data_IF_447471852671
#
_entry.id   IF_447471852671
#
_cell.length_a   1.000
_cell.length_b   1.000
_cell.length_c   1.000
_cell.angle_alpha   90.00
_cell.angle_beta   90.00
_cell.angle_gamma   90.00
#
_symmetry.space_group_name_H-M   'P 1'
#
loop_
_entity.id
_entity.type
_entity.pdbx_description
1 polymer ?
#
# COMPACT_ATOMS: atom_id res chain seq x y z
N UNK A 1 -15.16 -40.87 31.07
CA UNK A 1 -14.15 -39.97 30.89
C UNK A 1 -14.86 -38.75 29.94
N UNK A 2 -15.50 -38.17 30.18
CA UNK A 2 -16.49 -37.36 29.55
C UNK A 2 -17.59 -36.23 30.29
N UNK A 3 -16.34 -34.62 30.90
CA UNK A 3 -16.74 -33.84 32.02
C UNK A 3 -15.27 -32.83 31.73
N UNK A 4 -14.57 -32.87 31.45
CA UNK A 4 -13.82 -32.08 31.84
C UNK A 4 -13.50 -30.88 30.81
N UNK A 5 -14.46 -31.26 29.36
CA UNK A 5 -13.47 -30.42 28.46
C UNK A 5 -14.58 -28.81 28.40
N UNK A 6 -15.80 -28.69 28.81
CA UNK A 6 -16.83 -28.02 29.13
C UNK A 6 -16.13 -26.66 29.61
N UNK A 7 -15.76 -27.35 31.14
CA UNK A 7 -15.61 -26.04 31.47
C UNK A 7 -14.49 -25.11 31.72
N UNK A 8 -13.13 -25.38 30.62
CA UNK A 8 -11.86 -24.47 30.17
C UNK A 8 -12.50 -23.24 29.27
N UNK A 9 -13.97 -24.15 28.65
CA UNK A 9 -14.21 -22.47 27.42
C UNK A 9 -15.18 -21.29 28.35
N UNK A 10 -15.71 -21.94 29.53
CA UNK A 10 -16.61 -21.15 30.19
C UNK A 10 -15.92 -20.50 30.93
N UNK A 11 -14.64 -20.50 31.45
CA UNK A 11 -13.57 -19.67 31.97
C UNK A 11 -13.04 -18.42 31.36
N UNK A 12 -13.04 -18.73 29.81
CA UNK A 12 -12.38 -17.43 29.05
C UNK A 12 -13.69 -16.77 28.60
N UNK A 13 -14.69 -16.73 28.97
CA UNK A 13 -15.64 -15.89 28.55
C UNK A 13 -15.85 -14.75 29.95
N UNK A 14 -15.32 -14.59 31.10
CA UNK A 14 -15.45 -14.76 32.52
C UNK A 14 -14.40 -13.49 33.10
N UNK A 15 -12.87 -13.11 31.60
CA UNK A 15 -12.12 -12.15 31.96
C UNK A 15 -12.00 -11.15 31.19
N UNK A 16 -13.16 -10.70 29.92
CA UNK A 16 -12.91 -9.94 29.34
C UNK A 16 -14.57 -9.09 29.38
N UNK A 17 -14.64 -9.27 30.43
CA UNK A 17 -16.44 -8.53 30.38
C UNK A 17 -16.51 -7.05 30.93
N UNK A 18 -15.70 -5.95 30.23
CA UNK A 18 -15.90 -4.79 30.59
C UNK A 18 -17.55 -4.63 29.94
N UNK A 19 -18.83 -4.06 30.70
CA UNK A 19 -20.02 -3.76 29.78
C UNK A 19 -19.49 -2.69 28.87
N UNK A 20 -20.12 -3.48 27.93
CA UNK A 20 -19.85 -2.67 26.39
C UNK A 20 -20.61 -1.21 26.40
N UNK A 21 -20.47 0.00 26.80
CA UNK A 21 -20.80 0.95 26.49
C UNK A 21 -21.54 1.70 25.24
N UNK A 22 -22.01 1.90 24.90
CA UNK A 22 -22.97 2.66 23.70
C UNK A 22 -22.84 4.20 23.35
N UNK A 23 -22.56 5.21 22.83
CA UNK A 23 -22.74 6.13 22.69
C UNK A 23 -23.87 6.51 22.02
N UNK A 24 -24.97 7.25 23.35
CA UNK A 24 -26.44 7.08 22.69
C UNK A 24 -26.58 8.61 22.24
N UNK A 25 -26.29 10.15 23.05
CA UNK A 25 -26.37 10.89 22.81
C UNK A 25 -25.31 12.25 22.33
N UNK A 26 -25.16 12.59 21.51
CA UNK A 26 -23.56 13.65 21.29
C UNK A 26 -24.09 15.26 21.37
N UNK A 27 -23.55 15.97 22.80
CA UNK A 27 -23.67 17.64 22.73
C UNK A 27 -22.67 18.06 22.73
N UNK A 28 -22.49 19.82 21.76
CA UNK A 28 -21.61 20.52 21.75
C UNK A 28 -22.35 21.54 22.69
N UNK A 29 -21.70 22.38 23.55
CA UNK A 29 -21.93 23.73 24.19
C UNK A 29 -20.32 24.76 24.34
N UNK A 30 -21.28 25.81 23.82
CA UNK A 30 -20.24 27.11 23.75
C UNK A 30 -19.46 27.17 22.26
N UNK A 31 -19.85 26.51 21.36
CA UNK A 31 -19.64 26.87 20.14
C UNK A 31 -20.78 27.58 19.44
N UNK A 32 -20.16 29.20 19.17
CA UNK A 32 -21.05 29.78 18.31
C UNK A 32 -21.10 30.45 17.23
N UNK A 33 -19.65 30.20 16.71
CA UNK A 33 -19.09 30.13 15.35
C UNK A 33 -19.22 28.85 14.35
N UNK A 34 -19.32 28.28 14.95
CA UNK A 34 -19.11 26.54 13.98
C UNK A 34 -20.08 26.12 14.56
N UNK A 35 -21.21 24.85 13.84
CA UNK A 35 -22.26 24.42 13.72
C UNK A 35 -21.70 23.08 14.34
N UNK A 36 -23.00 22.66 15.51
CA UNK A 36 -23.09 21.70 15.79
C UNK A 36 -22.79 20.30 14.52
N UNK A 37 -22.84 19.96 13.59
CA UNK A 37 -22.99 19.41 12.22
C UNK A 37 -21.47 19.57 11.94
N UNK A 38 -20.66 20.86 11.91
CA UNK A 38 -19.23 20.72 11.45
C UNK A 38 -18.34 20.69 12.32
N UNK A 39 -19.00 20.00 14.01
CA UNK A 39 -17.70 19.32 14.69
C UNK A 39 -18.35 17.97 14.91
N UNK A 40 -19.52 17.58 14.33
CA UNK A 40 -19.97 15.95 14.50
C UNK A 40 -19.21 15.24 13.50
N UNK A 41 -18.95 16.16 12.41
CA UNK A 41 -18.33 15.37 10.84
C UNK A 41 -16.92 15.59 11.30
N UNK A 42 -16.10 16.21 12.32
CA UNK A 42 -14.68 16.12 12.73
C UNK A 42 -14.11 14.68 13.14
N UNK A 43 -15.70 14.22 14.60
CA UNK A 43 -14.99 13.35 15.33
C UNK A 43 -15.01 11.87 14.93
N UNK A 44 -14.55 11.22 16.10
CA UNK A 44 -14.82 9.42 15.52
C UNK A 44 -16.24 9.05 16.42
N UNK A 45 -16.34 9.77 17.42
CA UNK A 45 -17.54 8.86 18.29
C UNK A 45 -18.79 9.76 17.59
N UNK A 46 -19.77 8.98 17.32
CA UNK A 46 -21.04 9.47 16.56
C UNK A 46 -22.44 9.06 17.42
N UNK A 47 -23.32 9.88 17.87
CA UNK A 47 -24.56 9.54 18.36
C UNK A 47 -25.29 7.71 17.62
N UNK A 48 -25.87 7.35 18.58
CA UNK A 48 -26.48 6.16 17.61
C UNK A 48 -27.46 6.50 16.33
N UNK A 49 -27.57 5.86 15.43
CA UNK A 49 -28.01 6.12 14.15
C UNK A 49 -28.86 4.93 13.59
N UNK A 50 -30.17 5.18 12.80
CA UNK A 50 -31.01 4.30 12.46
C UNK A 50 -30.46 2.83 12.73
N UNK A 51 -29.52 2.71 12.17
CA UNK A 51 -29.08 1.33 11.85
C UNK A 51 -27.33 1.02 12.23
N UNK A 52 -26.75 1.77 13.33
CA UNK A 52 -25.37 1.65 14.16
C UNK A 52 -25.90 2.04 15.41
N UNK A 53 -24.83 1.17 16.26
CA UNK A 53 -24.69 1.52 17.56
C UNK A 53 -22.98 2.03 17.51
N UNK A 54 -22.38 2.82 18.04
CA UNK A 54 -21.31 3.35 17.95
C UNK A 54 -20.48 2.74 19.89
N UNK A 55 -19.78 1.92 19.95
CA UNK A 55 -19.15 1.55 21.08
C UNK A 55 -18.09 3.30 21.56
N UNK A 56 -18.47 3.05 22.74
CA UNK A 56 -17.66 4.20 23.38
C UNK A 56 -16.41 3.22 24.42
N UNK A 57 -15.28 4.96 23.76
CA UNK A 57 -14.46 4.34 24.56
C UNK A 57 -13.12 5.66 25.22
N UNK A 58 -13.17 6.02 26.16
CA UNK A 58 -12.55 6.97 27.31
C UNK A 58 -11.17 7.31 26.24
N UNK A 59 -10.89 6.58 25.28
CA UNK A 59 -9.23 6.80 24.53
C UNK A 59 -10.30 7.82 23.32
N UNK A 60 -11.43 7.17 23.00
CA UNK A 60 -11.54 7.94 21.52
C UNK A 60 -12.28 9.00 21.88
N UNK A 61 -12.94 9.22 22.94
CA UNK A 61 -13.12 10.46 23.62
C UNK A 61 -12.32 11.37 23.81
N UNK A 62 -11.28 11.22 24.22
CA UNK A 62 -9.82 12.03 24.28
C UNK A 62 -8.93 12.49 23.49
N UNK A 63 -8.93 11.57 22.14
CA UNK A 63 -8.59 11.67 20.82
C UNK A 63 -9.42 12.53 19.86
N UNK A 64 -11.13 12.58 20.08
CA UNK A 64 -12.22 13.66 19.64
C UNK A 64 -11.83 14.91 19.98
N UNK A 65 -11.53 15.08 21.37
CA UNK A 65 -11.51 16.55 22.15
C UNK A 65 -9.95 17.14 21.72
N UNK A 66 -8.96 16.54 21.60
CA UNK A 66 -7.83 16.99 20.55
C UNK A 66 -8.23 17.04 19.07
N UNK A 67 -8.67 16.46 18.50
CA UNK A 67 -8.89 16.56 16.76
C UNK A 67 -10.19 17.78 17.21
N UNK A 68 -10.79 17.88 18.07
CA UNK A 68 -11.82 19.50 18.09
C UNK A 68 -10.43 20.27 17.88
N UNK A 69 -10.01 20.43 19.16
CA UNK A 69 -8.80 21.75 19.16
C UNK A 69 -8.09 21.88 18.57
N UNK A 70 -7.97 20.78 17.94
CA UNK A 70 -7.02 21.33 16.48
C UNK A 70 -7.39 21.61 15.11
N UNK A 71 -9.02 21.25 14.94
CA UNK A 71 -9.59 21.72 14.26
C UNK A 71 -10.48 23.36 14.51
N UNK A 72 -10.30 23.69 15.43
CA UNK A 72 -10.87 25.31 16.19
C UNK A 72 -9.18 25.89 15.09
N UNK A 73 -8.08 25.46 16.22
CA UNK A 73 -6.48 25.98 15.73
C UNK A 73 -6.51 25.95 14.61
N UNK A 74 -6.84 25.54 13.64
CA UNK A 74 -7.07 25.37 12.34
C UNK A 74 -7.82 26.65 11.31
N UNK A 75 -8.93 26.89 12.24
CA UNK A 75 -9.62 28.32 12.02
C UNK A 75 -8.70 29.38 12.90
N UNK A 76 -7.72 29.51 13.52
CA UNK A 76 -7.30 30.71 14.00
C UNK A 76 -7.73 30.64 15.38
N UNK A 77 -8.56 29.96 16.22
CA UNK A 77 -8.93 30.26 17.73
C UNK A 77 -7.77 29.39 18.37
N UNK A 78 -6.75 30.02 19.00
CA UNK A 78 -5.61 29.87 19.52
C UNK A 78 -5.65 29.11 20.77
N UNK A 79 -6.61 29.95 21.42
CA UNK A 79 -6.72 29.90 22.93
C UNK A 79 -8.27 29.06 22.89
N UNK A 80 -8.35 28.56 21.95
CA UNK A 80 -9.62 27.43 22.69
C UNK A 80 -9.25 26.57 23.43
N UNK A 81 -9.84 26.51 24.60
CA UNK A 81 -10.47 25.41 25.71
C UNK A 81 -11.50 23.92 25.18
N UNK A 82 -11.54 23.00 25.16
CA UNK A 82 -12.11 21.82 25.16
C UNK A 82 -11.53 21.07 25.85
N UNK A 83 -13.35 20.73 26.93
CA UNK A 83 -13.43 19.30 27.85
C UNK A 83 -14.32 19.01 27.32
N UNK A 84 -14.45 17.45 27.77
CA UNK A 84 -15.96 16.70 27.36
C UNK A 84 -15.86 16.11 28.94
N UNK A 85 -17.27 15.73 29.07
CA UNK A 85 -18.13 15.00 30.25
C UNK A 85 -18.48 13.53 29.65
N UNK A 86 -18.72 12.61 30.28
CA UNK A 86 -19.57 11.43 29.85
C UNK A 86 -20.45 11.12 31.07
N UNK A 87 -21.91 10.93 30.89
CA UNK A 87 -22.90 10.19 31.50
C UNK A 87 -23.53 8.86 31.21
N UNK A 88 -23.21 7.67 32.26
CA UNK A 88 -23.35 6.68 31.76
C UNK A 88 -24.83 6.38 32.13
N UNK A 89 -25.63 5.84 31.51
CA UNK A 89 -27.13 5.55 32.30
C UNK A 89 -27.76 4.32 31.46
N UNK A 90 -28.91 3.75 31.96
CA UNK A 90 -29.69 2.18 31.71
C UNK A 90 -28.09 1.15 31.45
N UNK A 91 -27.26 1.11 32.48
CA UNK A 91 -26.35 0.29 32.56
C UNK A 91 -25.39 0.69 31.18
N UNK A 92 -25.50 0.81 30.37
CA UNK A 92 -24.80 0.59 28.68
C UNK A 92 -24.76 1.84 27.93
N UNK A 93 -25.59 2.92 28.50
CA UNK A 93 -25.32 4.00 27.10
C UNK A 93 -24.57 5.42 27.91
N UNK A 94 -24.14 5.88 26.97
CA UNK A 94 -23.10 6.72 27.33
C UNK A 94 -23.88 8.24 26.49
N UNK A 95 -24.24 9.33 27.60
CA UNK A 95 -24.03 10.16 26.76
C UNK A 95 -22.99 11.38 27.25
N UNK A 96 -22.46 11.98 26.14
CA UNK A 96 -21.24 12.85 25.96
C UNK A 96 -21.46 14.40 25.83
N UNK A 97 -20.84 14.87 26.30
CA UNK A 97 -20.95 16.76 26.61
C UNK A 97 -20.01 16.77 26.26
N UNK A 98 -19.65 17.38 24.92
CA UNK A 98 -17.98 18.27 24.86
C UNK A 98 -18.74 20.00 25.19
N UNK A 99 -17.56 20.52 26.36
CA UNK A 99 -18.01 22.13 26.12
C UNK A 99 -16.49 22.84 26.14
N UNK A 100 -16.73 23.71 25.10
CA UNK A 100 -15.89 24.67 24.53
C UNK A 100 -15.72 25.84 24.91
N UNK A 101 -14.46 26.61 25.01
CA UNK A 101 -14.47 28.39 25.00
C UNK A 101 -13.76 28.31 24.02
N UNK A 102 -14.16 28.89 22.75
CA UNK A 102 -13.37 29.03 21.32
C UNK A 102 -12.41 30.40 21.35
N UNK A 103 -12.76 31.46 22.32
CA UNK A 103 -11.48 32.42 22.57
C UNK A 103 -11.68 33.20 21.17
N UNK A 104 -10.12 33.95 21.24
CA UNK A 104 -10.58 35.08 19.81
C UNK A 104 -9.68 34.67 18.81
N UNK A 105 -10.29 34.76 17.97
CA UNK A 105 -9.51 34.89 16.29
C UNK A 105 -7.97 35.53 15.81
N UNK A 106 -7.26 34.43 15.70
CA UNK A 106 -5.50 35.53 15.25
C UNK A 106 -5.57 35.46 13.88
N UNK A 107 -4.97 36.95 13.94
CA UNK A 107 -4.48 36.72 12.11
C UNK A 107 -2.99 37.30 12.11
N UNK A 108 -2.43 36.41 11.23
CA UNK A 108 -1.01 36.77 10.69
C UNK A 108 -0.47 38.57 10.62
N UNK A 109 0.23 38.83 11.42
CA UNK A 109 0.51 40.53 11.05
C UNK A 109 1.64 40.62 10.15
N UNK A 110 2.52 39.60 10.42
CA UNK A 110 3.98 39.36 9.72
C UNK A 110 4.67 38.37 9.60
N UNK A 111 5.28 37.81 8.42
CA UNK A 111 6.00 36.56 8.52
C UNK A 111 7.83 36.96 8.57
N UNK A 112 8.59 36.54 9.28
CA UNK A 112 9.82 36.98 8.54
C UNK A 112 10.45 35.58 9.08
N UNK A 113 11.67 35.38 8.10
CA UNK A 113 12.36 34.16 7.39
C UNK A 113 14.11 34.49 7.97
N UNK A 114 14.78 33.93 8.83
CA UNK A 114 16.18 34.44 9.16
C UNK A 114 17.00 33.08 9.15
N UNK A 115 18.22 33.36 8.28
CA UNK A 115 19.17 32.37 8.09
C UNK A 115 18.48 31.04 7.21
N UNK A 116 18.18 31.97 6.21
CA UNK A 116 17.57 31.58 4.86
C UNK A 116 18.66 32.05 3.28
N UNK A 117 20.22 31.24 2.98
CA UNK A 117 20.94 31.53 2.38
C UNK A 117 20.59 30.78 0.81
N UNK A 118 20.27 29.46 1.39
CA UNK A 118 20.61 28.45 0.08
C UNK A 118 19.03 28.99 -0.85
N UNK A 119 17.92 28.75 -0.54
CA UNK A 119 16.84 28.90 -1.14
C UNK A 119 16.14 30.54 -0.96
N UNK A 120 15.76 31.05 -2.16
CA UNK A 120 15.76 32.73 -1.80
C UNK A 120 13.86 32.76 -1.14
N UNK A 121 13.73 34.18 -0.81
CA UNK A 121 12.87 34.16 0.26
C UNK A 121 11.28 33.83 -0.44
N UNK A 122 11.09 34.29 -1.81
CA UNK A 122 10.15 33.59 -2.70
C UNK A 122 9.59 32.34 -2.61
N UNK A 123 10.70 31.61 -2.85
CA UNK A 123 11.09 30.08 -2.87
C UNK A 123 10.36 29.56 -1.50
N UNK A 124 10.62 30.09 -0.16
CA UNK A 124 10.31 30.07 0.83
C UNK A 124 8.94 30.32 1.37
N UNK A 125 8.56 31.30 0.56
CA UNK A 125 7.50 31.99 0.46
C UNK A 125 6.21 30.77 0.18
N UNK A 126 6.39 30.55 -1.21
CA UNK A 126 5.51 29.85 -1.63
C UNK A 126 5.42 28.38 -1.01
N UNK A 127 6.53 27.64 -0.81
CA UNK A 127 6.03 26.53 0.18
C UNK A 127 5.76 26.72 1.70
N UNK A 128 5.20 27.42 2.35
CA UNK A 128 5.10 28.16 3.42
C UNK A 128 3.68 28.52 3.40
N UNK A 129 3.33 28.96 2.60
CA UNK A 129 1.63 29.69 1.71
C UNK A 129 1.02 29.93 2.51
N UNK A 130 1.73 30.86 3.22
CA UNK A 130 1.57 31.62 4.84
C UNK A 130 1.25 33.54 4.45
N UNK A 131 0.35 34.00 4.34
CA UNK A 131 0.46 35.20 4.32
C UNK A 131 0.33 36.70 5.18
N UNK A 132 0.51 37.46 5.44
CA UNK A 132 0.06 38.75 6.20
C UNK A 132 -1.93 38.86 6.06
N UNK A 133 -2.34 38.72 7.07
CA UNK A 133 -3.54 39.23 7.13
C UNK A 133 -4.16 37.25 7.08
N UNK A 134 -3.76 36.38 7.04
CA UNK A 134 -4.18 35.36 6.71
C UNK A 134 -4.80 34.96 8.11
N UNK A 135 -5.62 34.01 8.12
CA UNK A 135 -6.19 33.45 9.33
C UNK A 135 -5.08 32.65 10.20
N UNK A 136 -4.16 32.54 11.13
CA UNK A 136 -3.09 31.92 11.37
C UNK A 136 -3.88 30.55 11.87
N UNK A 137 -3.14 29.66 11.01
CA UNK A 137 -3.04 28.01 11.32
C UNK A 137 -1.66 27.39 11.51
N UNK A 138 -1.88 27.13 12.88
CA UNK A 138 -0.42 26.59 13.53
C UNK A 138 -0.51 24.83 12.91
N UNK A 139 -1.50 24.36 12.54
CA UNK A 139 -1.09 22.77 11.92
C UNK A 139 -0.67 22.89 10.28
N UNK A 140 -1.19 24.24 9.88
CA UNK A 140 -0.72 24.37 8.24
C UNK A 140 0.69 24.76 8.13
N UNK A 141 1.05 25.42 8.99
CA UNK A 141 2.45 26.06 9.60
C UNK A 141 3.39 24.97 9.87
N UNK A 142 2.89 24.16 10.59
CA UNK A 142 4.08 22.77 10.96
C UNK A 142 3.92 21.54 9.87
N UNK A 143 2.68 21.81 8.80
CA UNK A 143 3.13 20.62 8.02
C UNK A 143 3.97 21.42 6.55
N UNK A 144 3.43 22.92 6.84
CA UNK A 144 4.38 23.20 5.65
C UNK A 144 6.13 23.53 6.37
N UNK A 145 6.15 23.70 7.48
CA UNK A 145 7.68 23.85 7.74
C UNK A 145 8.20 22.18 7.62
N UNK A 146 8.00 21.22 7.94
CA UNK A 146 8.21 19.83 7.46
C UNK A 146 8.50 19.67 6.09
N UNK A 147 7.52 20.42 5.18
CA UNK A 147 7.78 20.32 3.53
C UNK A 147 9.17 21.16 3.06
N UNK A 148 9.10 22.38 3.96
CA UNK A 148 10.67 23.07 3.83
C UNK A 148 11.77 22.03 4.41
N UNK A 149 11.94 21.55 5.86
CA UNK A 149 12.40 20.88 5.95
C UNK A 149 12.72 19.18 4.94
N UNK A 150 11.91 19.24 4.45
CA UNK A 150 12.53 18.19 3.42
C UNK A 150 12.93 18.76 1.82
N UNK A 151 12.80 19.88 1.48
CA UNK A 151 13.41 20.56 0.63
C UNK A 151 14.52 20.60 0.54
N UNK A 152 15.20 21.14 1.71
CA UNK A 152 16.63 21.25 2.25
C UNK A 152 17.17 19.89 2.28
N UNK A 153 16.78 18.76 2.81
CA UNK A 153 16.97 17.19 3.00
C UNK A 153 17.23 17.17 1.65
N UNK A 154 16.54 17.27 0.58
CA UNK A 154 16.33 16.67 -0.48
C UNK A 154 18.06 17.48 -1.47
N UNK A 155 18.65 18.76 -0.71
CA UNK A 155 19.28 19.81 -1.26
C UNK A 155 20.54 18.82 -0.49
N UNK A 156 20.89 17.94 -0.03
CA UNK A 156 22.15 17.74 0.67
C UNK A 156 21.93 18.27 2.31
N UNK A 157 21.51 18.91 2.78
CA UNK A 157 21.27 19.63 4.23
C UNK A 157 20.91 18.60 5.16
N UNK A 158 21.81 18.27 5.83
CA UNK A 158 21.32 16.95 6.81
C UNK A 158 21.09 17.45 7.91
N UNK A 159 22.08 18.57 8.38
CA UNK A 159 21.82 19.10 9.85
C UNK A 159 21.01 20.27 9.79
N UNK A 160 19.90 20.63 8.80
CA UNK A 160 18.74 21.28 8.83
C UNK A 160 18.28 21.18 10.03
N UNK A 161 18.07 22.58 10.66
CA UNK A 161 17.49 22.62 12.01
C UNK A 161 16.38 23.81 11.93
N UNK A 162 15.01 23.84 12.07
CA UNK A 162 14.25 25.00 11.72
C UNK A 162 13.23 24.88 12.89
N UNK A 163 13.44 26.16 13.17
CA UNK A 163 12.22 26.87 14.85
C UNK A 163 11.52 27.71 14.28
N UNK A 164 10.43 27.85 14.67
CA UNK A 164 9.58 28.68 15.07
C UNK A 164 9.46 29.21 16.43
N UNK A 165 9.05 30.92 16.31
CA UNK A 165 9.21 31.29 17.16
C UNK A 165 7.75 32.21 16.88
N UNK A 166 6.72 32.07 17.81
CA UNK A 166 5.21 32.85 17.33
C UNK A 166 4.80 34.15 18.45
N UNK A 167 4.81 34.64 18.45
CA UNK A 167 4.46 35.90 19.25
C UNK A 167 2.65 36.39 18.70
N UNK A 168 2.26 36.53 20.27
CA UNK A 168 1.19 36.67 19.91
C UNK A 168 0.77 38.03 20.77
N UNK A 169 0.06 39.02 19.51
CA UNK A 169 -0.30 40.63 20.37
C UNK A 169 -1.89 40.87 20.19
N UNK A 170 -2.74 41.45 20.71
CA UNK A 170 -3.88 41.76 20.07
C UNK A 170 -4.35 41.10 19.31
N UNK A 171 -5.08 39.50 19.33
CA UNK A 171 -5.56 38.86 18.50
C UNK A 171 -4.60 38.64 16.77
N UNK A 172 -3.69 39.19 16.67
CA UNK A 172 -2.48 39.47 16.06
C UNK A 172 -1.39 38.14 16.14
N UNK A 173 -0.43 37.94 15.53
CA UNK A 173 0.55 36.53 14.92
C UNK A 173 1.47 37.21 13.94
N UNK A 174 2.76 37.55 14.96
CA UNK A 174 3.79 37.57 14.20
C UNK A 174 4.86 35.94 14.32
N UNK A 175 5.28 35.70 13.16
CA UNK A 175 5.55 34.23 12.52
C UNK A 175 7.11 34.93 12.87
N UNK A 176 8.06 34.07 13.60
CA UNK A 176 9.59 34.33 13.25
C UNK A 176 10.20 32.85 12.89
N UNK A 177 10.62 32.24 11.52
CA UNK A 177 11.15 31.30 11.41
C UNK A 177 12.05 31.32 11.23
N UNK A 178 13.32 30.91 12.28
CA UNK A 178 14.72 30.78 12.21
C UNK A 178 14.94 29.61 11.29
N UNK A 179 16.12 29.43 10.38
CA UNK A 179 16.91 28.52 9.99
C UNK A 179 17.97 28.28 9.62
N UNK A 180 18.58 27.00 10.25
CA UNK A 180 19.97 27.12 10.36
C UNK A 180 20.33 25.65 9.35
N UNK A 181 20.52 26.33 7.89
CA UNK A 181 20.67 25.26 6.90
C UNK A 181 21.88 24.09 6.86
N UNK A 182 22.82 24.54 7.79
CA UNK A 182 24.08 23.86 7.73
C UNK A 182 24.85 23.45 6.54
N UNK A 183 25.73 22.67 6.26
CA UNK A 183 26.49 22.33 4.94
C UNK A 183 25.69 21.16 4.35
N UNK A 184 26.30 21.16 2.59
CA UNK A 184 26.09 20.16 1.94
C UNK A 184 26.52 19.40 2.01
N UNK A 185 25.86 17.69 2.29
CA UNK A 185 26.68 16.47 1.71
C UNK A 185 26.85 15.94 1.04
N UNK A 186 27.77 15.33 0.70
CA UNK A 186 27.90 14.00 -0.79
C UNK A 186 28.37 12.62 0.03
N UNK A 187 27.56 11.99 -0.89
CA UNK A 187 27.75 9.94 -0.14
C UNK A 187 29.56 10.31 -0.77
N UNK A 188 30.01 9.71 0.19
CA UNK A 188 31.37 9.05 -0.04
C UNK A 188 31.50 7.58 -0.01
N UNK A 189 30.72 6.71 0.20
CA UNK A 189 30.99 5.12 0.89
C UNK A 189 29.70 4.54 1.03
N UNK A 190 29.26 3.55 0.76
CA UNK A 190 28.25 2.65 1.08
C UNK A 190 28.38 1.47 2.06
N UNK A 191 28.15 1.43 2.97
CA UNK A 191 28.28 -0.21 3.80
C UNK A 191 26.87 -0.62 3.75
N UNK A 192 27.22 -2.49 3.18
CA UNK A 192 25.80 -3.08 3.02
C UNK A 192 26.16 -3.97 4.56
N UNK A 193 25.29 -4.19 5.36
CA UNK A 193 25.27 -5.33 6.52
C UNK A 193 24.07 -6.10 6.52
N UNK A 194 24.36 -7.19 7.26
CA UNK A 194 22.75 -8.10 7.61
C UNK A 194 22.55 -9.49 6.42
N UNK A 195 23.98 -9.19 5.44
CA UNK A 195 23.37 -10.31 4.33
C UNK A 195 24.15 -11.50 4.81
N UNK A 196 23.21 -12.65 5.04
CA UNK A 196 23.74 -13.99 4.85
C UNK A 196 23.47 -15.03 3.50
N UNK A 197 22.50 -14.68 2.92
CA UNK A 197 22.74 -15.68 1.91
C UNK A 197 22.88 -14.95 0.07
N UNK A 198 21.87 -13.58 0.35
CA UNK A 198 21.95 -13.23 -1.15
C UNK A 198 23.16 -11.72 -1.01
N UNK A 199 23.88 -12.12 -2.37
CA UNK A 199 24.92 -11.56 -2.76
C UNK A 199 25.00 -9.40 -2.59
N UNK A 200 25.92 -8.92 -2.37
CA UNK A 200 25.45 -8.20 -1.80
C UNK A 200 25.62 -6.94 -3.66
N UNK A 201 26.13 -7.20 -4.22
CA UNK A 201 25.91 -7.23 -5.62
C UNK A 201 24.32 -6.79 -6.32
N UNK A 202 23.42 -7.47 -5.80
CA UNK A 202 21.99 -7.48 -6.06
C UNK A 202 21.27 -6.57 -4.82
N UNK A 203 21.69 -5.70 -3.86
CA UNK A 203 21.76 -4.56 -3.47
C UNK A 203 22.06 -3.09 -3.95
N UNK A 204 23.05 -3.36 -4.41
CA UNK A 204 23.87 -2.34 -4.82
C UNK A 204 23.37 -1.60 -6.48
N UNK A 205 23.06 -3.10 -7.25
CA UNK A 205 21.81 -2.70 -8.42
C UNK A 205 20.55 -1.81 -7.91
N UNK A 206 20.03 -1.90 -7.16
CA UNK A 206 19.06 -1.67 -6.79
C UNK A 206 19.28 -0.49 -5.86
N UNK A 207 20.38 0.50 -5.47
CA UNK A 207 20.54 1.49 -5.10
C UNK A 207 20.56 2.87 -6.57
N UNK A 208 19.49 3.91 -6.08
CA UNK A 208 19.43 5.22 -7.09
C UNK A 208 20.34 5.60 -6.90
N UNK A 209 21.13 5.90 -6.60
CA UNK A 209 22.44 6.68 -5.83
C UNK A 209 24.06 6.29 -5.93
N UNK A 210 25.14 7.18 -6.25
CA UNK A 210 26.63 6.57 -6.74
C UNK A 210 27.25 7.70 -5.59
N UNK A 211 28.28 6.91 -5.40
CA UNK A 211 29.28 7.38 -4.46
C UNK A 211 29.71 9.18 -5.27
N UNK A 212 29.87 9.95 -4.47
CA UNK A 212 29.96 11.46 -5.52
C UNK A 212 29.03 12.05 -5.11
N UNK A 213 27.78 11.32 -5.17
CA UNK A 213 26.37 12.58 -5.32
C UNK A 213 26.38 13.27 -4.27
N UNK A 214 25.26 14.08 -4.18
CA UNK A 214 24.90 15.29 -2.91
C UNK A 214 23.60 14.18 -2.21
N UNK A 215 23.90 14.19 -0.97
CA UNK A 215 22.36 13.21 -0.44
C UNK A 215 21.36 13.58 -0.95
N UNK A 216 20.67 12.82 -1.36
CA UNK A 216 19.01 13.24 -1.70
C UNK A 216 18.16 12.57 -1.00
N UNK A 217 17.82 12.95 0.66
CA UNK A 217 16.59 11.89 1.00
C UNK A 217 15.64 11.46 0.37
N UNK A 218 15.03 11.94 -0.77
CA UNK A 218 14.21 11.46 -1.65
C UNK A 218 14.71 10.01 -2.51
N UNK A 219 16.09 9.89 -2.82
CA UNK A 219 16.35 9.35 -3.58
C UNK A 219 16.73 8.02 -2.78
N UNK A 220 17.17 8.80 -1.19
CA UNK A 220 17.76 7.36 -0.09
C UNK A 220 16.36 6.57 0.16
N UNK A 221 14.82 6.91 0.30
CA UNK A 221 13.59 6.69 0.83
C UNK A 221 13.33 6.02 -0.70
N UNK A 222 13.41 6.30 -1.95
CA UNK A 222 13.10 5.38 -2.94
C UNK A 222 14.45 4.74 -3.05
N UNK A 223 14.89 4.55 -3.00
CA UNK A 223 16.35 3.59 -2.84
C UNK A 223 15.79 2.24 -1.57
N UNK A 224 15.38 2.47 -0.37
CA UNK A 224 14.81 1.81 0.40
C UNK A 224 13.90 1.14 -0.01
N UNK A 225 12.46 1.83 -0.19
CA UNK A 225 11.73 1.16 -1.02
C UNK A 225 12.02 0.04 -1.98
N UNK A 226 13.06 0.61 -2.76
CA UNK A 226 13.12 -0.53 -3.78
C UNK A 226 13.71 -1.90 -3.53
N UNK A 227 14.62 -1.82 -2.92
CA UNK A 227 15.20 -3.41 -1.70
C UNK A 227 14.07 -3.41 -1.06
N UNK A 228 13.59 -2.48 -0.43
CA UNK A 228 12.16 -3.79 0.25
C UNK A 228 10.94 -4.08 -0.28
N UNK A 229 10.65 -3.76 -1.39
CA UNK A 229 9.73 -4.45 -2.44
C UNK A 229 10.19 -5.44 -3.37
N UNK A 230 12.06 -5.48 -3.34
CA UNK A 230 12.11 -6.59 -3.91
C UNK A 230 11.73 -7.94 -2.98
N UNK A 231 11.44 -7.81 -1.88
CA UNK A 231 11.01 -9.04 -1.14
C UNK A 231 11.88 -9.71 -0.92
N UNK A 232 12.86 -9.46 -1.04
CA UNK A 232 14.48 -10.03 -0.63
C UNK A 232 14.59 -10.12 1.18
N UNK A 233 13.61 -9.09 1.77
CA UNK A 233 14.06 -8.41 3.18
C UNK A 233 12.94 -8.24 4.15
N UNK A 234 12.73 -7.96 5.08
CA UNK A 234 11.97 -8.12 5.43
C UNK A 234 12.44 -7.05 6.72
N UNK A 235 13.72 -6.29 6.49
CA UNK A 235 13.46 -5.16 7.01
C UNK A 235 14.58 -4.39 5.60
N UNK A 236 14.45 -3.13 5.76
CA UNK A 236 15.85 -2.42 5.24
C UNK A 236 15.68 -0.82 5.68
N UNK A 237 17.03 -0.48 6.62
CA UNK A 237 17.50 0.88 7.14
C UNK A 237 18.31 1.24 6.31
N UNK A 238 18.44 2.47 5.88
CA UNK A 238 19.17 3.20 5.38
C UNK A 238 20.02 4.39 6.21
N UNK A 239 21.26 4.34 6.65
CA UNK A 239 21.66 5.27 7.99
C UNK A 239 22.60 6.35 7.41
N UNK A 240 22.80 7.57 7.27
CA UNK A 240 23.74 8.55 6.92
C UNK A 240 24.43 8.49 8.64
N UNK A 241 25.81 8.04 8.12
CA UNK A 241 26.96 8.69 9.45
C UNK A 241 27.61 9.77 8.89
N UNK A 242 28.06 10.58 9.46
CA UNK A 242 28.92 11.86 9.02
C UNK A 242 30.75 11.62 9.28
N UNK A 243 31.31 11.95 8.39
CA UNK A 243 32.61 11.49 8.64
C UNK A 243 33.56 12.09 8.83
N UNK A 244 33.38 13.41 7.83
CA UNK A 244 33.63 14.44 7.41
C UNK A 244 33.05 15.93 7.45
N UNK A 245 33.31 16.65 7.58
CA UNK A 245 32.89 18.26 7.10
C UNK A 245 31.51 18.40 6.07
N UNK A 246 31.93 17.60 5.07
CA UNK A 246 31.17 17.98 3.98
C UNK A 246 30.66 15.98 3.28
N UNK A 247 31.09 15.09 3.75
CA UNK A 247 31.27 13.76 3.40
C UNK A 247 30.53 12.83 4.54
N UNK A 248 29.54 12.19 3.90
CA UNK A 248 28.77 10.74 4.52
C UNK A 248 29.02 9.67 3.87
N UNK A 249 29.03 8.81 4.88
CA UNK A 249 29.23 7.06 4.50
C UNK A 249 27.23 6.49 4.72
N UNK A 250 26.67 5.90 3.92
CA UNK A 250 25.39 5.36 3.94
C UNK A 250 25.47 3.96 4.83
N UNK A 251 24.97 3.54 5.57
CA UNK A 251 24.98 2.24 6.30
C UNK A 251 23.57 1.94 5.77
N UNK A 252 23.64 0.72 5.05
CA UNK A 252 22.63 -0.18 4.32
C UNK A 252 22.58 -1.27 5.63
N UNK A 253 21.70 -1.64 6.39
CA UNK A 253 20.97 -2.72 7.16
C UNK A 253 19.70 -2.92 7.09
N UNK A 254 20.12 -4.47 6.90
CA UNK A 254 19.01 -5.26 6.27
C UNK A 254 19.28 -6.38 7.22
N UNK A 255 17.73 -7.20 7.08
CA UNK A 255 17.26 -8.25 7.36
C UNK A 255 17.08 -8.94 6.33
N UNK A 256 17.30 -10.17 5.69
CA UNK A 256 17.44 -11.18 5.12
C UNK A 256 15.86 -11.89 5.16
N UNK A 257 14.78 -11.88 4.48
CA UNK A 257 13.63 -12.49 4.85
C UNK A 257 14.09 -13.98 4.18
N UNK A 258 14.04 -14.60 4.97
CA UNK A 258 14.05 -16.07 4.67
C UNK A 258 12.59 -16.82 4.57
N UNK A 259 12.55 -16.65 2.72
CA UNK A 259 10.65 -17.25 2.31
C UNK A 259 10.94 -18.55 2.07
N UNK A 260 9.91 -19.45 2.97
CA UNK A 260 9.78 -20.76 2.47
C UNK A 260 8.48 -20.74 3.82
N UNK A 261 7.43 -21.34 2.46
CA UNK A 261 6.02 -21.27 2.90
C UNK A 261 4.78 -22.35 2.24
N UNK A 262 4.33 -23.10 3.33
CA UNK A 262 3.12 -24.02 2.63
C UNK A 262 2.31 -23.82 3.30
N UNK A 263 1.46 -23.61 2.50
CA UNK A 263 -0.04 -23.46 2.42
C UNK A 263 -1.01 -24.19 1.73
N UNK A 264 -1.87 -24.48 2.96
CA UNK A 264 -2.79 -25.74 2.53
C UNK A 264 -4.08 -25.10 2.43
N UNK A 265 -4.85 -25.25 1.41
CA UNK A 265 -6.39 -25.11 1.25
C UNK A 265 -7.48 -26.06 1.41
N UNK A 266 -8.38 -26.15 2.35
CA UNK A 266 -9.55 -26.77 2.17
C UNK A 266 -10.84 -26.10 1.73
N UNK A 267 -11.75 -26.46 0.72
CA UNK A 267 -12.91 -25.73 0.70
C UNK A 267 -13.71 -26.18 -0.44
N UNK A 268 -15.19 -25.40 -0.50
CA UNK A 268 -16.22 -25.69 -1.68
C UNK A 268 -15.48 -24.69 -2.71
N UNK A 269 -15.44 -25.01 -3.82
CA UNK A 269 -15.14 -24.01 -4.59
C UNK A 269 -15.84 -24.79 -6.34
N UNK A 270 -16.08 -23.06 -6.94
CA UNK A 270 -16.92 -23.65 -8.48
C UNK A 270 -15.23 -23.54 -9.65
N UNK A 271 -15.16 -24.69 -9.87
CA UNK A 271 -13.86 -25.25 -10.61
C UNK A 271 -14.24 -25.54 -12.32
N UNK A 272 -13.35 -25.28 -12.85
CA UNK A 272 -13.92 -24.97 -14.83
C UNK A 272 -13.78 -26.32 -14.85
N UNK A 273 -14.68 -26.51 -15.66
CA UNK A 273 -14.73 -27.56 -16.80
C UNK A 273 -14.44 -27.85 -17.60
N UNK A 274 -14.36 -28.72 -19.21
CA UNK A 274 -13.73 -28.44 -20.00
C UNK A 274 -14.15 -27.20 -20.59
N UNK A 275 -13.73 -26.83 -21.84
CA UNK A 275 -13.95 -25.33 -22.60
C UNK A 275 -15.62 -25.34 -23.37
N UNK A 276 -15.88 -24.54 -22.68
CA UNK A 276 -17.28 -23.57 -22.98
C UNK A 276 -18.81 -24.50 -22.22
N UNK A 277 -18.15 -25.09 -21.42
CA UNK A 277 -18.76 -25.56 -20.22
C UNK A 277 -18.85 -24.67 -18.65
N UNK A 278 -19.99 -24.45 -18.17
CA UNK A 278 -20.17 -23.80 -16.64
C UNK A 278 -19.41 -24.98 -15.63
N UNK A 279 -18.67 -23.88 -14.78
CA UNK A 279 -17.91 -24.09 -13.76
C UNK A 279 -18.84 -24.82 -12.81
N UNK A 280 -17.70 -26.21 -12.08
CA UNK A 280 -18.39 -27.31 -11.42
C UNK A 280 -18.68 -27.08 -9.74
N UNK A 281 -19.22 -26.52 -8.85
CA UNK A 281 -19.35 -26.96 -7.60
C UNK A 281 -18.79 -28.17 -6.93
N UNK A 282 -17.29 -27.60 -6.57
CA UNK A 282 -16.82 -29.50 -6.17
C UNK A 282 -16.16 -29.10 -4.37
N UNK A 283 -16.01 -30.29 -3.99
CA UNK A 283 -14.81 -29.52 -3.02
C UNK A 283 -13.53 -29.95 -3.49
N UNK A 284 -12.63 -29.09 -2.57
CA UNK A 284 -10.93 -28.17 -3.26
C UNK A 284 -10.56 -28.58 -2.47
N UNK A 285 -8.81 -29.22 -2.24
CA UNK A 285 -8.02 -29.76 -2.15
C UNK A 285 -6.76 -28.93 -2.54
N UNK A 286 -6.41 -27.43 -1.99
CA UNK A 286 -4.87 -27.31 -3.09
C UNK A 286 -3.86 -27.18 -1.64
N UNK A 287 -2.64 -27.41 -2.17
CA UNK A 287 -0.81 -27.53 -1.60
C UNK A 287 -0.82 -26.65 -2.36
N UNK A 288 -0.04 -25.65 -1.96
CA UNK A 288 1.46 -24.54 -2.58
C UNK A 288 2.65 -24.36 -1.42
N UNK A 289 3.62 -25.00 -2.02
CA UNK A 289 4.58 -24.86 -1.44
C UNK A 289 5.79 -23.72 -2.66
N UNK A 290 6.02 -22.74 -1.74
CA UNK A 290 6.42 -21.47 -2.29
C UNK A 290 8.19 -21.36 -1.54
N UNK A 291 9.17 -21.36 -2.35
CA UNK A 291 10.25 -21.67 -1.87
C UNK A 291 11.05 -19.67 -2.60
N UNK A 292 10.88 -19.08 -2.05
CA UNK A 292 12.10 -17.96 -2.04
C UNK A 292 13.64 -18.35 -2.19
N UNK A 293 14.36 -17.00 -2.56
CA UNK A 293 15.45 -16.85 -2.40
C UNK A 293 16.39 -17.90 -3.42
N UNK A 294 16.07 -18.51 -4.36
CA UNK A 294 16.38 -19.61 -5.13
C UNK A 294 18.19 -19.07 -6.56
N UNK A 295 18.73 -19.90 -5.90
CA UNK A 295 20.54 -19.75 -6.25
C UNK A 295 21.09 -18.02 -5.65
N UNK A 296 20.62 -17.83 -4.63
CA UNK A 296 20.97 -16.59 -3.28
C UNK A 296 20.45 -15.21 -4.75
N UNK A 297 19.49 -15.72 -5.11
CA UNK A 297 18.57 -14.53 -6.22
C UNK A 297 17.44 -13.74 -5.46
N UNK A 298 16.59 -12.79 -6.07
CA UNK A 298 15.17 -12.90 -5.26
C UNK A 298 14.22 -13.46 -6.30
N UNK A 299 14.48 -15.12 -7.16
CA UNK A 299 14.06 -15.90 -7.63
C UNK A 299 12.98 -16.45 -6.64
N UNK A 300 11.72 -16.82 -6.89
CA UNK A 300 11.09 -17.55 -6.48
C UNK A 300 10.73 -18.81 -7.42
N UNK A 301 10.38 -19.86 -6.57
CA UNK A 301 10.00 -21.15 -7.12
C UNK A 301 8.47 -21.64 -6.81
N UNK A 302 7.04 -21.93 -6.96
CA UNK A 302 6.45 -22.19 -6.70
C UNK A 302 5.99 -23.26 -6.71
N UNK A 303 5.32 -24.31 -6.32
CA UNK A 303 4.91 -25.66 -6.39
C UNK A 303 3.47 -25.66 -5.85
N UNK A 304 2.42 -26.19 -7.16
CA UNK A 304 0.98 -26.22 -6.19
C UNK A 304 0.71 -26.96 -6.77
N UNK A 305 -0.40 -28.02 -6.43
CA UNK A 305 -0.99 -29.38 -6.70
C UNK A 305 -2.51 -29.06 -6.17
N UNK A 306 -3.33 -28.99 -6.48
CA UNK A 306 -4.77 -28.90 -6.89
C UNK A 306 -5.82 -30.22 -7.08
N UNK A 307 -6.64 -30.81 -6.01
CA UNK A 307 -7.77 -31.97 -6.34
C UNK A 307 -8.45 -31.42 -6.06
N UNK A 308 -10.01 -31.24 -7.21
CA UNK A 308 -11.01 -31.29 -6.65
C UNK A 308 -11.90 -32.00 -7.11
N UNK A 309 -12.93 -32.43 -6.17
CA UNK A 309 -13.93 -33.72 -6.88
C UNK A 309 -15.35 -33.59 -6.72
N UNK A 310 -16.41 -33.43 -7.38
CA UNK A 310 -17.68 -33.48 -7.41
C UNK A 310 -18.45 -34.47 -7.53
N UNK A 311 -19.60 -34.82 -7.66
CA UNK A 311 -20.42 -35.66 -7.61
C UNK A 311 -21.57 -35.03 -7.70
N UNK A 312 -22.51 -35.21 -9.20
CA UNK A 312 -23.91 -33.97 -9.51
C UNK A 312 -24.48 -35.05 -10.08
N UNK A 313 -25.50 -34.54 -10.22
CA UNK A 313 -26.40 -35.63 -11.25
C UNK A 313 -26.29 -37.10 -11.66
N UNK A 314 -25.53 -37.70 -11.05
CA UNK A 314 -25.10 -38.88 -11.61
C UNK A 314 -23.79 -39.50 -12.12
N UNK A 315 -23.17 -37.92 -12.48
CA UNK A 315 -21.76 -38.23 -13.34
C UNK A 315 -20.70 -37.41 -12.23
N UNK A 316 -19.55 -38.02 -12.16
CA UNK A 316 -18.26 -37.92 -11.22
C UNK A 316 -17.26 -36.95 -11.88
N UNK A 317 -17.27 -35.85 -11.37
CA UNK A 317 -16.23 -34.65 -11.71
C UNK A 317 -14.94 -35.11 -11.32
N UNK A 318 -13.79 -34.96 -11.85
CA UNK A 318 -12.27 -34.95 -11.20
C UNK A 318 -11.73 -34.17 -11.79
N UNK A 319 -10.77 -33.35 -11.12
CA UNK A 319 -9.92 -32.27 -11.61
C UNK A 319 -8.57 -32.90 -10.31
N UNK A 320 -7.53 -32.55 -11.57
CA UNK A 320 -6.00 -32.54 -11.11
C UNK A 320 -4.90 -31.80 -11.31
N UNK A 321 -4.82 -30.66 -11.19
CA UNK A 321 -3.80 -29.72 -11.58
C UNK A 321 -2.76 -29.29 -10.81
N UNK A 322 -1.77 -29.71 -10.98
CA UNK A 322 -0.13 -29.28 -10.56
C UNK A 322 0.69 -28.31 -11.69
N UNK A 323 1.34 -27.16 -11.03
CA UNK A 323 1.74 -26.32 -11.74
C UNK A 323 2.89 -26.34 -10.69
N UNK A 324 4.53 -25.87 -11.60
CA UNK A 324 5.62 -25.48 -11.22
C UNK A 324 6.08 -24.12 -11.62
N UNK A 325 5.64 -22.78 -10.87
CA UNK A 325 6.06 -21.51 -11.15
C UNK A 325 7.18 -21.17 -10.82
N UNK A 326 8.03 -20.88 -11.75
CA UNK A 326 9.47 -20.11 -11.64
C UNK A 326 9.14 -18.43 -11.89
N UNK A 327 9.24 -17.62 -10.68
CA UNK A 327 9.50 -16.33 -11.43
C UNK A 327 10.91 -15.60 -11.05
N UNK A 328 11.39 -14.59 -11.63
CA UNK A 328 12.52 -13.72 -11.30
C UNK A 328 12.27 -12.41 -11.63
N UNK A 329 12.44 -11.25 -10.70
CA UNK A 329 12.40 -10.03 -11.20
C UNK A 329 13.36 -9.63 -11.93
N UNK A 330 14.74 -10.23 -12.34
CA UNK A 330 15.46 -9.84 -13.11
C UNK A 330 15.82 -11.17 -13.81
N UNK A 331 15.95 -10.79 -15.52
CA UNK A 331 16.60 -11.71 -16.51
C UNK A 331 18.27 -10.74 -16.21
N UNK A 332 19.02 -12.04 -16.13
CA UNK A 332 20.81 -11.30 -16.35
C UNK A 332 20.87 -10.47 -15.02
N UNK A 333 21.27 -8.89 -16.06
CA UNK A 333 21.37 -7.63 -15.55
C UNK A 333 20.01 -6.73 -15.46
N UNK A 334 19.31 -7.15 -16.17
CA UNK A 334 18.06 -5.84 -16.70
C UNK A 334 16.68 -6.34 -15.91
N UNK A 335 16.33 -5.57 -15.31
CA UNK A 335 14.67 -5.06 -14.59
C UNK A 335 13.69 -5.80 -15.14
N UNK A 336 13.69 -6.95 -16.01
CA UNK A 336 12.76 -7.24 -16.65
C UNK A 336 12.10 -8.76 -15.83
N UNK A 337 11.19 -8.64 -15.16
CA UNK A 337 10.22 -9.49 -14.14
C UNK A 337 9.82 -10.61 -15.29
N UNK A 338 10.09 -11.41 -15.34
CA UNK A 338 9.93 -13.06 -15.85
C UNK A 338 9.33 -14.40 -15.16
N UNK A 339 8.32 -14.82 -15.70
CA UNK A 339 8.20 -16.24 -15.02
C UNK A 339 8.07 -17.10 -15.90
N UNK A 340 8.16 -18.05 -15.52
CA UNK A 340 7.91 -19.34 -16.41
C UNK A 340 7.14 -20.57 -15.84
N UNK A 341 6.37 -21.29 -15.85
CA UNK A 341 5.01 -21.76 -15.60
C UNK A 341 4.97 -23.14 -16.46
N UNK A 342 5.23 -24.42 -15.77
CA UNK A 342 5.16 -25.43 -16.46
C UNK A 342 3.53 -26.42 -15.39
N UNK A 343 2.82 -26.39 -16.32
CA UNK A 343 1.37 -27.35 -15.35
C UNK A 343 0.77 -28.20 -15.92
N UNK A 344 0.39 -28.92 -15.63
CA UNK A 344 -0.39 -30.61 -15.84
C UNK A 344 -2.00 -30.48 -15.33
N UNK A 345 -2.86 -30.04 -16.20
CA UNK A 345 -4.18 -30.31 -15.86
C UNK A 345 -5.16 -32.16 -16.35
N UNK A 346 -5.40 -32.16 -15.44
CA UNK A 346 -6.34 -33.80 -16.24
C UNK A 346 -8.09 -33.75 -15.18
N UNK A 347 -8.76 -33.91 -16.57
CA UNK A 347 -10.02 -32.81 -15.87
C UNK A 347 -11.24 -34.33 -16.18
N UNK A 348 -11.15 -35.24 -15.67
CA UNK A 348 -12.19 -36.58 -15.60
C UNK A 348 -13.69 -35.89 -15.53
N UNK A 349 -14.38 -35.56 -16.33
CA UNK A 349 -16.15 -35.56 -16.74
C UNK A 349 -16.71 -36.30 -18.24
N UNK A 350 -17.06 -37.11 -18.23
CA UNK A 350 -17.52 -38.02 -19.17
C UNK A 350 -16.63 -38.08 -20.16
N UNK A 351 -15.68 -37.23 -20.50
CA UNK A 351 -14.47 -37.83 -21.45
C UNK A 351 -13.17 -37.45 -20.25
N UNK A 352 -12.19 -37.71 -20.92
CA UNK A 352 -11.29 -37.33 -19.97
C UNK A 352 -10.08 -36.14 -21.01
N UNK A 353 -9.93 -34.94 -20.14
CA UNK A 353 -9.22 -34.52 -20.91
C UNK A 353 -7.88 -33.89 -19.85
N UNK A 354 -6.98 -33.76 -20.97
CA UNK A 354 -5.73 -33.92 -20.50
C UNK A 354 -4.84 -32.35 -21.18
N UNK A 355 -4.39 -31.53 -20.30
CA UNK A 355 -3.50 -30.45 -20.89
C UNK A 355 -2.18 -30.30 -20.19
N UNK A 356 -1.06 -30.36 -21.01
CA UNK A 356 0.28 -30.02 -20.96
C UNK A 356 0.65 -29.22 -21.28
N UNK A 357 0.82 -27.77 -20.32
CA UNK A 357 1.24 -26.61 -20.73
C UNK A 357 2.41 -25.99 -20.55
N UNK A 358 3.36 -25.37 -20.96
CA UNK A 358 4.21 -24.47 -21.02
C UNK A 358 3.93 -23.05 -21.54
N UNK A 359 4.20 -21.94 -19.88
CA UNK A 359 3.97 -20.33 -20.48
C UNK A 359 5.12 -19.58 -20.23
N UNK A 360 5.46 -18.73 -20.97
CA UNK A 360 6.61 -17.88 -20.40
C UNK A 360 6.01 -16.68 -20.65
N UNK A 361 6.25 -15.93 -19.54
CA UNK A 361 5.82 -14.25 -19.73
C UNK A 361 6.90 -13.44 -19.27
N UNK A 362 6.86 -12.50 -19.75
CA UNK A 362 7.55 -10.88 -19.07
C UNK A 362 6.93 -9.77 -19.00
N UNK A 363 6.72 -9.28 -17.69
CA UNK A 363 5.90 -7.97 -17.48
C UNK A 363 6.57 -6.98 -17.08
N UNK A 364 7.19 -5.68 -17.91
CA UNK A 364 7.43 -4.04 -17.62
C UNK A 364 6.69 -3.47 -17.40
N UNK A 365 6.98 -2.64 -16.39
CA UNK A 365 5.80 -1.62 -15.75
C UNK A 365 6.76 -0.11 -15.66
N UNK A 366 6.55 0.15 -16.14
CA UNK A 366 6.91 1.99 -16.69
C UNK A 366 5.98 2.85 -15.12
N UNK A 367 6.82 3.85 -14.46
CA UNK A 367 6.04 4.35 -13.21
C UNK A 367 4.56 5.14 -14.31
N UNK A 368 4.83 6.01 -15.34
CA UNK A 368 3.90 6.25 -16.31
C UNK A 368 2.71 5.60 -16.69
N UNK A 369 2.46 4.52 -16.00
CA UNK A 369 0.95 4.12 -15.91
C UNK A 369 1.03 3.17 -17.06
N UNK A 370 2.24 2.85 -17.60
CA UNK A 370 2.13 2.21 -19.07
C UNK A 370 2.82 0.37 -18.31
N UNK A 371 1.95 -0.67 -19.15
CA UNK A 371 2.08 -1.98 -19.18
C UNK A 371 2.71 -2.74 -20.71
N UNK A 372 3.55 -3.21 -20.46
CA UNK A 372 4.04 -4.00 -21.35
C UNK A 372 3.91 -5.51 -20.97
N UNK A 373 3.25 -6.65 -21.35
CA UNK A 373 3.31 -8.40 -21.28
C UNK A 373 3.67 -9.14 -22.08
N UNK A 374 4.34 -9.76 -22.50
CA UNK A 374 4.26 -10.38 -23.60
C UNK A 374 4.33 -11.81 -22.90
N UNK A 375 3.55 -12.90 -23.34
CA UNK A 375 3.30 -14.01 -23.07
C UNK A 375 3.77 -15.02 -23.94
N UNK A 376 4.20 -15.97 -24.04
CA UNK A 376 4.31 -17.21 -24.93
C UNK A 376 4.27 -18.34 -24.39
N UNK A 377 2.56 -19.02 -24.93
CA UNK A 377 2.41 -20.48 -24.49
C UNK A 377 2.51 -21.27 -25.62
N UNK A 378 2.82 -22.39 -25.18
CA UNK A 378 2.64 -23.79 -26.10
C UNK A 378 2.11 -24.79 -25.13
N UNK A 379 0.90 -25.47 -25.26
CA UNK A 379 0.16 -26.32 -24.59
C UNK A 379 -0.33 -27.87 -25.51
N UNK A 380 -0.43 -29.03 -25.16
CA UNK A 380 0.04 -30.18 -25.35
C UNK A 380 -1.96 -30.56 -25.02
N UNK A 381 -2.76 -30.58 -25.76
CA UNK A 381 -4.24 -30.90 -25.38
C UNK A 381 -4.51 -32.45 -26.04
N UNK A 382 -5.10 -33.12 -24.91
CA UNK A 382 -5.75 -34.76 -25.49
C UNK A 382 -7.10 -34.98 -24.79
N UNK A 383 -8.18 -34.77 -25.78
CA UNK A 383 -10.00 -35.31 -24.73
C UNK A 383 -10.28 -36.57 -25.49
N UNK A 384 -10.27 -37.63 -24.88
CA UNK A 384 -10.64 -39.14 -24.96
C UNK A 384 -9.93 -39.94 -26.23
N UNK A 385 -10.73 -40.53 -26.84
CA UNK A 385 -10.21 -41.04 -28.21
C UNK A 385 -9.24 -40.17 -28.92
N UNK A 386 -9.72 -38.26 -29.12
CA UNK A 386 -9.25 -37.66 -30.11
C UNK A 386 -7.60 -37.19 -30.69
N UNK A 387 -7.29 -37.30 -31.51
CA UNK A 387 -5.87 -36.91 -31.76
C UNK A 387 -5.22 -35.42 -30.78
N UNK A 388 -4.19 -35.86 -30.43
CA UNK A 388 -3.12 -34.99 -29.27
C UNK A 388 -3.06 -33.67 -30.75
N UNK A 389 -3.40 -32.56 -29.82
CA UNK A 389 -3.52 -31.24 -30.22
C UNK A 389 -2.68 -30.32 -29.85
N UNK A 390 -1.53 -29.76 -30.16
CA UNK A 390 -0.87 -28.55 -30.20
C UNK A 390 -1.46 -27.24 -30.52
N UNK A 391 -1.64 -26.47 -29.16
CA UNK A 391 -1.47 -24.85 -29.22
C UNK A 391 -0.31 -24.44 -28.48
N UNK A 392 -0.35 -23.49 -30.15
CA UNK A 392 1.35 -22.36 -29.70
C UNK A 392 0.44 -21.33 -29.69
N UNK A 393 0.87 -20.40 -28.70
CA UNK A 393 0.36 -18.71 -28.84
C UNK A 393 1.31 -17.93 -28.33
N UNK A 394 1.14 -16.73 -29.15
CA UNK A 394 2.12 -15.61 -28.90
C UNK A 394 1.36 -14.57 -28.36
N UNK A 395 1.16 -13.92 -27.09
CA UNK A 395 0.09 -13.30 -26.81
C UNK A 395 1.17 -11.28 -26.18
N UNK A 396 0.99 -10.55 -26.69
CA UNK A 396 1.23 -8.96 -26.31
C UNK A 396 -0.11 -7.96 -25.97
N UNK A 397 0.31 -7.84 -24.74
CA UNK A 397 -0.61 -6.91 -23.82
C UNK A 397 -0.10 -5.32 -23.62
N UNK A 398 -0.57 -4.74 -24.48
CA UNK A 398 -0.17 -3.15 -23.67
C UNK A 398 -1.74 -2.91 -23.50
N UNK A 399 -1.30 -1.59 -21.80
CA UNK A 399 -2.22 -0.76 -21.45
C UNK A 399 -1.20 0.30 -21.06
N UNK A 400 -2.55 0.95 -21.20
CA UNK A 400 -2.12 2.78 -20.32
C UNK A 400 -3.22 3.49 -20.16
N UNK A 401 -3.09 3.80 -18.88
CA UNK A 401 -4.31 4.83 -18.34
C UNK A 401 -3.36 6.12 -17.78
N UNK A 402 -4.69 6.90 -17.10
CA UNK A 402 -4.62 8.57 -16.39
C UNK A 402 -5.92 8.69 -15.56
N UNK A 403 -6.06 7.18 -14.91
CA UNK A 403 -7.35 6.85 -13.84
C UNK A 403 -6.80 7.36 -12.18
N UNK A 404 -8.07 8.42 -11.63
CA UNK A 404 -7.16 8.83 -10.49
C UNK A 404 -7.30 7.42 -9.39
N UNK A 405 -8.58 6.46 -9.49
CA UNK A 405 -8.68 5.32 -8.78
C UNK A 405 -9.38 4.28 -9.82
N UNK A 406 -8.79 3.33 -9.05
CA UNK A 406 -9.01 1.89 -10.26
C UNK A 406 -10.36 1.18 -10.13
N UNK A 407 -10.86 1.57 -8.72
CA UNK A 407 -12.11 0.81 -8.25
C UNK A 407 -13.11 1.60 -8.23
N UNK A 408 -13.20 3.50 -8.29
CA UNK A 408 -14.38 4.40 -8.04
C UNK A 408 -13.68 5.59 -9.40
N UNK A 409 -13.35 5.27 -10.74
CA UNK A 409 -12.71 6.61 -11.44
C UNK A 409 -13.59 7.35 -11.36
N UNK A 410 -13.22 8.94 -11.39
CA UNK A 410 -14.15 10.07 -11.76
C UNK A 410 -13.97 11.06 -12.80
N UNK A 411 -12.12 11.00 -12.88
CA UNK A 411 -11.36 11.12 -14.42
C UNK A 411 -10.48 10.72 -15.21
N UNK A 412 -10.06 10.67 -16.43
CA UNK A 412 -9.25 10.08 -16.81
C UNK A 412 -9.76 9.25 -18.30
N UNK A 413 -8.48 8.41 -18.69
CA UNK A 413 -9.08 7.51 -19.53
C UNK A 413 -7.87 6.01 -19.31
N UNK A 414 -8.33 4.76 -20.06
CA UNK A 414 -7.85 3.80 -19.65
C UNK A 414 -7.76 2.95 -21.03
N UNK A 415 -6.41 2.47 -21.82
CA UNK A 415 -6.81 1.92 -23.24
C UNK A 415 -5.50 0.80 -23.06
N UNK A 416 -5.99 -0.66 -23.57
CA UNK A 416 -5.75 -1.74 -23.77
C UNK A 416 -5.83 -2.02 -24.92
N UNK A 417 -4.56 -2.71 -25.16
CA UNK A 417 -4.66 -3.74 -26.57
C UNK A 417 -3.67 -5.22 -26.15
N UNK A 418 -4.65 -6.15 -26.94
CA UNK A 418 -4.15 -7.39 -26.68
C UNK A 418 -4.60 -8.26 -28.00
N UNK A 419 -3.18 -8.12 -28.93
CA UNK A 419 -3.40 -9.16 -30.15
C UNK A 419 -2.10 -10.52 -29.34
N UNK A 420 -3.48 -11.42 -29.96
CA UNK A 420 -2.60 -12.81 -29.80
C UNK A 420 -2.77 -13.42 -31.50
N UNK A 421 -1.21 -14.12 -31.55
CA UNK A 421 -0.93 -15.20 -32.47
C UNK A 421 -1.00 -16.55 -31.90
N UNK A 422 -1.77 -17.20 -32.34
CA UNK A 422 -1.85 -18.95 -32.36
C UNK A 422 -1.67 -19.40 -33.85
N UNK A 423 -0.49 -20.52 -33.56
CA UNK A 423 -0.11 -21.00 -34.34
C UNK A 423 0.89 -20.08 -35.88
N UNK A 424 0.23 -20.43 -36.99
CA UNK A 424 1.01 -19.62 -37.81
C UNK A 424 2.41 -20.18 -38.38
N UNK A 425 3.11 -18.95 -38.21
CA UNK A 425 4.67 -19.59 -37.63
C UNK A 425 5.18 -20.18 -36.86
N UNK A 426 4.06 -20.01 -35.58
CA UNK A 426 4.92 -20.82 -34.59
C UNK A 426 4.54 -22.14 -34.48
N UNK A 427 3.15 -23.16 -35.33
CA UNK A 427 3.16 -24.23 -35.94
C UNK A 427 2.17 -25.19 -35.09
N UNK A 428 1.68 -26.04 -34.87
CA UNK A 428 0.39 -26.37 -33.88
C UNK A 428 -1.04 -26.54 -35.15
N UNK A 429 -1.96 -26.88 -34.42
CA UNK A 429 -2.84 -27.35 -34.81
C UNK A 429 -4.09 -26.62 -35.14
N UNK A 430 -4.23 -25.28 -34.25
CA UNK A 430 -4.54 -24.34 -34.15
C UNK A 430 -4.02 -23.05 -34.48
N UNK A 431 -5.09 -22.30 -36.12
CA UNK A 431 -4.49 -21.37 -36.74
C UNK A 431 -5.41 -20.06 -36.66
N UNK A 432 -5.10 -18.84 -36.22
CA UNK A 432 -6.21 -17.58 -35.74
C UNK A 432 -5.34 -16.27 -35.52
N UNK A 433 -5.57 -15.71 -35.76
CA UNK A 433 -5.23 -14.07 -35.05
C UNK A 433 -6.28 -13.63 -34.19
N UNK A 434 -6.36 -13.19 -32.87
CA UNK A 434 -7.46 -12.46 -32.04
C UNK A 434 -6.91 -11.17 -31.59
N UNK A 435 -7.20 -10.08 -31.70
CA UNK A 435 -7.12 -8.60 -31.27
C UNK A 435 -8.23 -8.47 -30.25
N UNK A 436 -7.75 -8.10 -28.58
CA UNK A 436 -8.86 -7.54 -28.01
C UNK A 436 -8.42 -6.45 -27.87
N UNK A 437 -9.72 -5.63 -27.91
CA UNK A 437 -9.32 -3.79 -27.29
C UNK A 437 -10.23 -3.48 -26.02
N UNK A 438 -9.79 -2.66 -25.64
CA UNK A 438 -10.56 -1.79 -24.71
C UNK A 438 -10.38 -0.54 -24.21
N UNK A 439 -11.27 0.55 -24.53
CA UNK A 439 -10.93 1.87 -24.67
C UNK A 439 -12.22 2.56 -23.35
N UNK A 440 -11.88 3.32 -22.21
CA UNK A 440 -12.58 3.42 -21.06
C UNK A 440 -12.31 5.19 -21.25
N UNK A 441 -13.23 6.02 -20.85
CA UNK A 441 -13.32 7.50 -21.02
C UNK A 441 -14.04 7.80 -19.50
N UNK A 442 -13.35 8.88 -18.47
CA UNK A 442 -14.22 8.85 -17.35
C UNK A 442 -14.41 10.53 -17.57
N UNK A 443 -15.50 10.65 -17.39
CA UNK A 443 -15.78 12.61 -17.04
C UNK A 443 -16.52 13.02 -16.20
N UNK A 444 -16.25 13.24 -15.24
CA UNK A 444 -17.25 13.88 -13.94
C UNK A 444 -18.19 14.83 -15.01
N UNK A 445 -19.47 14.72 -14.82
CA UNK A 445 -20.65 15.66 -15.38
C UNK A 445 -20.89 16.64 -14.73
#
# INVERSE_FOLDING_TARGET
>A
MRNKFFLLLSIFSLLVGGDIQYVYDLEFEGNQELTNSNLKDKIRLKSRGFFSKNEFSQKKLHLDEITLKNYYQTLGYIDVSISSSFEVFQDSNVNIKFLIKEGSKYRISKINYDGSKFFSKNEIDEIIDLHPKDIYNPVKLRKNLKTLKYKYLRAGKLNISIFEDIIFDNNKVFVQILISEGITYFIRNTEISGLEEVDAKYIQRECLFTDGMIYDVKIINSTREQIFESGLFSSVEIQPQIIDSSKIDLFIKLREYKFRDIVSEIGFDQLPSTEGDLPISAINGKLQWKIGHLFNTASRLRLDGEIGISYSSGEAFTRQYYEAYYSSPWLMNIRIPINFKIYFENIEQNENLTRLGINTSFNYFDFNKTRFLGNLKTEFISSGDLEEAEERSINFFFSKYNISNHISPKNGFFFSINPSLHGTLLGGNFHYVKVDSEIKYYITI
#
